data_IF_208318160967
#
_entry.id   IF_208318160967
#
_cell.length_a   1.000
_cell.length_b   1.000
_cell.length_c   1.000
_cell.angle_alpha   90.00
_cell.angle_beta   90.00
_cell.angle_gamma   90.00
#
_symmetry.space_group_name_H-M   'P 1'
#
loop_
_entity.id
_entity.type
_entity.pdbx_description
1 polymer ?
#
# COMPACT_ATOMS: atom_id res chain seq x y z
N UNK A 1 -1.88 20.87 -10.32
CA UNK A 1 -1.26 20.33 -9.41
C UNK A 1 -1.59 18.85 -8.85
N UNK A 2 -3.31 18.71 -9.43
CA UNK A 2 -3.95 17.20 -8.70
C UNK A 2 -2.76 15.74 -10.04
N UNK A 3 -2.54 15.91 -10.87
CA UNK A 3 -1.76 15.07 -11.82
C UNK A 3 -0.94 14.46 -11.38
N UNK A 4 -0.04 15.42 -10.68
CA UNK A 4 1.48 15.38 -9.23
C UNK A 4 0.93 14.61 -7.91
N UNK A 5 -0.28 14.82 -7.85
CA UNK A 5 -1.08 13.87 -6.51
C UNK A 5 -1.24 12.31 -6.98
N UNK A 6 -1.54 12.48 -8.37
CA UNK A 6 -1.87 10.99 -8.57
C UNK A 6 -0.78 10.34 -8.42
N UNK A 7 -0.16 10.49 -9.44
CA UNK A 7 1.44 9.94 -9.81
C UNK A 7 2.11 9.11 -8.34
N UNK A 8 1.99 10.21 -7.52
CA UNK A 8 2.44 10.21 -6.25
C UNK A 8 1.91 8.95 -5.25
N UNK A 9 0.33 8.92 -5.46
CA UNK A 9 -0.18 7.84 -4.73
C UNK A 9 -0.15 6.21 -5.63
N UNK A 10 0.04 6.46 -7.08
CA UNK A 10 -0.02 5.20 -7.78
C UNK A 10 1.63 4.78 -7.57
N UNK A 11 2.67 5.23 -7.57
CA UNK A 11 3.94 4.98 -7.11
C UNK A 11 4.46 4.27 -5.56
N UNK A 12 3.52 5.10 -4.66
CA UNK A 12 3.58 4.54 -3.58
C UNK A 12 2.63 2.96 -3.74
N UNK A 13 1.24 3.22 -4.29
CA UNK A 13 0.79 1.70 -4.42
C UNK A 13 1.96 1.01 -5.12
N UNK A 14 2.43 1.10 -6.18
CA UNK A 14 3.22 -0.09 -6.66
C UNK A 14 4.61 -0.28 -6.13
N UNK A 15 5.00 0.49 -5.15
CA UNK A 15 6.07 0.00 -4.05
C UNK A 15 5.58 -0.91 -3.47
N UNK A 16 4.59 -0.73 -2.83
CA UNK A 16 3.96 -1.42 -1.85
C UNK A 16 3.52 -2.49 -2.43
N UNK A 17 3.59 -3.28 -3.22
CA UNK A 17 3.10 -4.11 -3.95
C UNK A 17 4.56 -4.84 -4.24
N UNK A 18 5.86 -4.21 -4.76
CA UNK A 18 6.83 -4.69 -4.58
C UNK A 18 7.57 -4.75 -3.64
N UNK A 19 7.20 -4.25 -2.51
CA UNK A 19 7.56 -4.39 -0.92
C UNK A 19 7.10 -5.83 0.12
N UNK A 20 5.82 -5.81 -0.26
CA UNK A 20 4.84 -6.85 0.18
C UNK A 20 4.58 -8.20 -0.37
N UNK A 21 4.84 -7.96 -2.20
CA UNK A 21 4.44 -8.82 -2.59
C UNK A 21 3.23 -9.86 -2.49
N UNK A 22 2.41 -9.20 -2.25
CA UNK A 22 0.78 -9.68 -2.07
C UNK A 22 0.29 -9.16 -3.11
N UNK A 23 -1.24 -9.57 -3.25
CA UNK A 23 -2.01 -9.28 -4.17
C UNK A 23 -2.84 -8.25 -4.31
N UNK A 24 -2.62 -6.97 -5.48
CA UNK A 24 -3.03 -5.82 -5.21
C UNK A 24 -4.06 -5.24 -4.51
N UNK A 25 -4.95 -6.24 -4.99
CA UNK A 25 -6.44 -5.54 -3.94
C UNK A 25 -6.63 -5.88 -2.49
N UNK A 26 -5.46 -6.96 -2.01
CA UNK A 26 -5.45 -6.91 -0.42
C UNK A 26 -4.61 -5.83 0.05
N UNK A 27 -3.63 -5.56 -0.46
CA UNK A 27 -2.80 -4.14 -0.79
C UNK A 27 -3.67 -2.69 -0.61
N UNK A 28 -4.43 -3.13 -1.42
CA UNK A 28 -5.09 -1.41 -1.51
C UNK A 28 -6.49 -1.64 -0.39
N UNK A 29 -6.99 -2.51 0.06
CA UNK A 29 -7.81 -2.95 1.32
C UNK A 29 -7.26 -2.02 2.61
N UNK A 30 -5.76 -2.35 2.43
CA UNK A 30 -5.16 -1.84 4.26
C UNK A 30 -5.79 -0.40 4.39
N UNK A 31 -6.08 -0.46 5.81
CA UNK A 31 -6.00 1.20 6.98
C UNK A 31 -4.58 0.93 7.60
N UNK A 32 -4.51 2.29 7.44
CA UNK A 32 -3.49 3.10 9.20
C UNK A 32 -3.74 1.82 9.82
N UNK A 33 -4.87 1.13 10.53
CA UNK A 33 -4.74 0.26 11.88
C UNK A 33 -3.95 -1.09 11.52
N UNK A 34 -3.96 -1.54 10.36
CA UNK A 34 -3.40 -2.76 9.68
C UNK A 34 -1.85 -2.64 9.81
N UNK A 35 -1.34 -1.02 10.42
CA UNK A 35 0.20 -1.03 10.21
C UNK A 35 0.87 -0.59 11.52
N UNK A 36 1.22 -2.20 12.23
CA UNK A 36 1.71 -2.12 13.60
C UNK A 36 2.97 -1.91 13.98
N UNK A 37 3.62 -0.40 14.21
CA UNK A 37 4.94 0.09 13.96
C UNK A 37 5.93 -0.85 15.00
N UNK A 38 4.62 -1.05 16.27
CA UNK A 38 5.37 -1.71 17.75
C UNK A 38 5.64 -2.99 17.53
N UNK A 39 4.65 -4.01 16.43
CA UNK A 39 4.73 -5.39 16.59
C UNK A 39 5.55 -5.72 15.60
N UNK A 40 5.99 -4.52 14.62
CA UNK A 40 6.67 -4.55 12.87
C UNK A 40 6.09 -5.38 12.17
N UNK A 41 4.71 -5.11 11.96
CA UNK A 41 3.84 -6.10 11.10
C UNK A 41 2.59 -5.05 10.49
N UNK A 42 2.70 -6.00 9.44
CA UNK A 42 1.54 -5.45 8.61
C UNK A 42 0.34 -6.72 8.53
N UNK A 43 -1.11 -6.20 9.39
CA UNK A 43 -2.24 -6.97 9.36
C UNK A 43 -2.94 -7.39 7.99
N UNK A 44 -3.07 -8.56 7.28
CA UNK A 44 -3.61 -8.42 6.54
C UNK A 44 -5.37 -9.03 6.65
N UNK A 45 -6.48 -8.57 6.33
CA UNK A 45 -7.63 -9.34 6.62
C UNK A 45 -7.87 -10.29 5.12
N UNK A 46 -8.00 -11.56 5.30
CA UNK A 46 -8.66 -11.91 4.18
C UNK A 46 -10.20 -12.03 4.17
N UNK A 47 -10.83 -11.19 3.47
CA UNK A 47 -12.30 -10.98 3.90
C UNK A 47 -13.43 -12.13 3.27
N UNK A 48 -13.00 -13.14 2.81
CA UNK A 48 -13.45 -14.51 2.42
C UNK A 48 -13.61 -15.51 3.42
N UNK A 49 -12.14 -15.60 4.03
CA UNK A 49 -11.86 -17.12 5.35
C UNK A 49 -12.14 -15.98 6.77
N UNK A 50 -12.12 -15.22 7.10
CA UNK A 50 -12.35 -14.51 8.45
C UNK A 50 -10.56 -14.62 9.15
N UNK A 51 -9.98 -15.26 8.16
CA UNK A 51 -8.27 -15.23 7.91
C UNK A 51 -7.51 -13.93 8.27
N UNK A 52 -6.63 -13.35 9.49
CA UNK A 52 -5.84 -13.06 9.15
C UNK A 52 -4.20 -13.43 9.06
N UNK A 53 -3.40 -12.40 8.11
CA UNK A 53 -2.10 -13.21 8.28
C UNK A 53 -1.20 -11.55 8.38
N UNK A 54 -0.13 -12.10 9.16
CA UNK A 54 1.07 -10.78 9.48
C UNK A 54 1.79 -10.85 8.76
N UNK A 55 2.09 -9.86 8.20
CA UNK A 55 3.28 -9.60 7.21
C UNK A 55 4.43 -8.75 7.74
N UNK A 56 5.49 -9.40 8.08
CA UNK A 56 6.80 -8.56 8.95
C UNK A 56 7.17 -7.30 8.03
N UNK A 57 7.44 -6.43 9.02
CA UNK A 57 8.09 -5.13 8.33
C UNK A 57 9.36 -5.06 8.47
N UNK A 58 10.15 -5.31 7.42
CA UNK A 58 11.58 -5.26 7.56
C UNK A 58 11.99 -3.37 7.27
N UNK A 59 13.26 -3.41 7.10
CA UNK A 59 14.08 -1.44 7.76
C UNK A 59 13.42 -0.99 6.10
N UNK A 60 13.43 -1.83 4.77
CA UNK A 60 13.10 -1.74 3.78
C UNK A 60 11.61 -0.81 2.92
N UNK A 61 10.91 -1.57 3.96
CA UNK A 61 9.19 -1.24 4.08
C UNK A 61 9.33 -0.55 4.98
N UNK A 62 9.61 -0.46 6.13
CA UNK A 62 9.94 0.43 7.57
C UNK A 62 9.98 2.08 6.66
N UNK A 63 11.48 1.86 6.04
CA UNK A 63 11.24 3.13 5.66
C UNK A 63 10.94 3.88 5.01
N UNK A 64 10.30 2.78 4.10
CA UNK A 64 9.13 3.06 3.05
C UNK A 64 8.07 3.96 3.77
N UNK A 65 7.12 3.28 4.91
CA UNK A 65 6.42 3.55 5.49
C UNK A 65 6.23 4.99 6.11
N UNK A 66 7.27 5.38 6.91
CA UNK A 66 7.53 6.22 7.26
C UNK A 66 8.31 7.04 6.86
N UNK A 67 9.57 7.29 5.85
CA UNK A 67 9.74 8.51 5.12
C UNK A 67 9.12 8.96 4.17
N UNK A 68 8.38 7.81 3.56
CA UNK A 68 8.02 8.23 1.94
C UNK A 68 6.34 8.04 2.11
N UNK A 69 5.42 7.47 2.99
CA UNK A 69 4.57 7.64 3.00
C UNK A 69 3.73 8.43 4.30
N UNK A 70 5.23 8.64 5.15
CA UNK A 70 4.66 9.41 6.50
C UNK A 70 3.59 9.00 6.98
N UNK A 71 3.42 7.76 7.23
CA UNK A 71 2.78 7.15 8.63
C UNK A 71 3.02 7.59 9.95
N UNK A 72 2.56 7.32 10.32
CA UNK A 72 2.63 7.72 12.04
C UNK A 72 1.79 7.25 13.30
N UNK A 73 1.61 7.04 14.22
CA UNK A 73 1.03 6.48 15.25
C UNK A 73 0.45 8.20 15.40
N UNK A 74 -1.15 7.97 15.30
CA UNK A 74 -1.70 9.20 15.17
C UNK A 74 -2.71 9.50 13.86
N UNK A 75 -2.36 8.89 12.37
CA UNK A 75 -2.82 9.07 11.74
C UNK A 75 -4.39 7.59 11.76
N UNK A 76 -5.17 8.79 11.14
CA UNK A 76 -6.76 8.31 11.18
C UNK A 76 -6.93 6.58 11.02
N UNK A 77 -7.15 5.67 11.49
CA UNK A 77 -7.19 4.60 12.07
C UNK A 77 -7.83 3.51 10.71
N UNK A 78 -8.58 4.12 10.77
CA UNK A 78 -10.06 3.75 9.76
C UNK A 78 -9.79 4.17 8.51
N UNK A 79 -8.95 5.63 7.59
CA UNK A 79 -8.42 5.52 6.34
C UNK A 79 -7.78 4.47 5.93
N UNK A 80 -8.10 4.52 4.97
CA UNK A 80 -7.55 3.35 4.03
C UNK A 80 -5.88 4.04 3.75
N UNK A 81 -4.74 3.52 3.53
CA UNK A 81 -3.65 3.96 3.01
C UNK A 81 -3.75 4.52 1.29
N UNK A 82 -4.94 3.36 0.40
CA UNK A 82 -4.58 4.21 -0.51
C UNK A 82 -6.37 4.62 -1.19
N UNK A 83 -6.62 5.43 -0.38
CA UNK A 83 -8.22 5.74 -0.86
C UNK A 83 -8.60 6.13 -2.37
N UNK A 84 -9.63 5.65 -2.97
CA UNK A 84 -10.06 5.78 -4.05
C UNK A 84 -9.12 4.75 -5.34
N UNK A 85 -7.90 4.56 -5.15
CA UNK A 85 -7.30 3.39 -5.89
C UNK A 85 -7.74 1.89 -6.00
N UNK A 86 -8.13 1.98 -7.57
CA UNK A 86 -8.90 0.43 -7.70
C UNK A 86 -7.65 -0.68 -8.52
N UNK A 87 -7.30 -1.53 -8.34
CA UNK A 87 -6.80 -2.15 -9.21
C UNK A 87 -6.75 -2.36 -10.71
N UNK A 88 -8.03 -1.74 -11.21
CA UNK A 88 -7.97 -1.36 -12.51
C UNK A 88 -7.26 -0.23 -13.13
N UNK A 89 -7.21 0.52 -12.14
CA UNK A 89 -6.78 2.00 -12.00
C UNK A 89 -5.49 1.82 -11.81
N UNK A 90 -4.60 0.95 -11.10
CA UNK A 90 -3.81 0.75 -10.75
C UNK A 90 -2.60 0.33 -12.06
N UNK A 91 -3.69 -1.10 -12.73
CA UNK A 91 -2.59 -2.12 -13.87
C UNK A 91 -3.30 -0.92 -14.88
N UNK A 92 -3.67 -0.25 -15.03
CA UNK A 92 -3.78 0.83 -16.37
C UNK A 92 -2.81 1.85 -16.06
N UNK A 93 -2.47 2.21 -14.86
CA UNK A 93 -1.01 2.69 -14.89
C UNK A 93 0.34 2.26 -15.27
N UNK A 94 0.17 0.88 -14.46
CA UNK A 94 1.49 0.03 -14.73
C UNK A 94 1.42 -0.46 -16.36
N UNK A 95 0.51 -0.61 -17.25
CA UNK A 95 0.62 -0.88 -18.88
C UNK A 95 1.19 0.40 -19.43
N UNK A 96 1.20 1.34 -18.60
CA UNK A 96 1.03 2.38 -19.71
C UNK A 96 2.72 2.65 -19.44
N UNK A 97 3.04 2.25 -18.09
CA UNK A 97 4.37 2.93 -18.06
C UNK A 97 5.23 1.18 -18.69
N UNK A 98 5.05 0.03 -18.22
CA UNK A 98 5.19 -1.81 -18.88
C UNK A 98 5.78 -1.11 -20.62
N UNK A 99 4.57 -0.32 -21.10
CA UNK A 99 4.60 0.33 -22.82
C UNK A 99 5.59 1.26 -23.17
N UNK A 100 6.01 2.01 -22.04
CA UNK A 100 6.81 2.98 -22.25
C UNK A 100 8.71 2.20 -22.13
N UNK A 101 8.74 1.26 -21.46
CA UNK A 101 10.30 1.19 -21.03
C UNK A 101 10.49 -0.50 -21.89
N UNK A 102 9.06 -0.88 -22.59
CA UNK A 102 9.85 -1.97 -23.98
C UNK A 102 9.75 -1.50 -25.16
#
# INVERSE_FOLDING_TARGET
>A
MEAKNRDIKHYHALMMFLLIGQRPGDVLELQNSDIDFHRIVVCFRVSKTSSEFKFPIYSKLEGFLSDKMKLSEGSDKDAYLFPGLTDSAVGQAFRKIKKRLA
#
